data_IF_168267047400
#
_entry.id   IF_168267047400
#
_cell.length_a   1.000
_cell.length_b   1.000
_cell.length_c   1.000
_cell.angle_alpha   90.00
_cell.angle_beta   90.00
_cell.angle_gamma   90.00
#
_symmetry.space_group_name_H-M   'P 1'
#
loop_
_entity.id
_entity.type
_entity.pdbx_description
1 polymer ?
#
# COMPACT_ATOMS: atom_id res chain seq x y z
N UNK A 1 14.39 1.92 -3.73
CA UNK A 1 13.65 2.44 -4.94
C UNK A 1 12.57 1.02 -5.25
N UNK A 2 11.34 0.88 -4.67
CA UNK A 2 10.68 -0.33 -4.89
C UNK A 2 10.25 -0.06 -6.88
N UNK A 3 10.97 -1.00 -7.47
CA UNK A 3 10.63 -0.47 -8.85
C UNK A 3 9.11 -0.79 -9.78
N UNK A 4 8.40 -1.40 -8.86
CA UNK A 4 7.52 -2.04 -9.01
C UNK A 4 5.93 -0.88 -8.96
N UNK A 5 5.10 -0.48 -9.82
CA UNK A 5 3.68 0.66 -9.76
C UNK A 5 2.85 0.02 -8.50
N UNK A 6 2.35 1.11 -8.05
CA UNK A 6 1.60 1.12 -6.97
C UNK A 6 0.14 0.72 -7.56
N UNK A 7 -0.41 -0.14 -6.94
CA UNK A 7 -2.19 -0.15 -6.84
C UNK A 7 -2.92 1.13 -7.08
N UNK A 8 -3.99 1.08 -7.63
CA UNK A 8 -4.66 2.53 -8.14
C UNK A 8 -5.38 2.64 -6.64
N UNK A 9 -5.31 3.87 -5.70
CA UNK A 9 -6.08 4.12 -4.68
C UNK A 9 -7.66 3.49 -4.63
N UNK A 10 -7.99 3.70 -5.44
CA UNK A 10 -9.83 3.22 -5.61
C UNK A 10 -9.74 1.76 -5.27
N UNK A 11 -8.83 1.39 -5.76
CA UNK A 11 -9.05 -0.59 -5.92
C UNK A 11 -8.73 -1.15 -4.26
N UNK A 12 -8.06 -0.01 -3.41
CA UNK A 12 -7.48 -0.77 -2.33
C UNK A 12 -8.53 -0.79 -1.32
N UNK A 13 -8.62 -1.69 -0.44
CA UNK A 13 -9.14 -1.64 0.62
C UNK A 13 -8.93 -0.65 1.59
N UNK A 14 -10.00 -0.25 2.87
CA UNK A 14 -9.66 0.77 3.68
C UNK A 14 -8.15 0.46 4.86
N UNK A 15 -8.03 -0.81 5.09
CA UNK A 15 -6.56 -1.05 5.53
C UNK A 15 -5.61 -0.74 4.70
N UNK A 16 -5.77 -1.41 3.79
CA UNK A 16 -4.50 -0.57 2.58
C UNK A 16 -3.67 0.68 2.30
N UNK A 17 -5.19 1.26 2.00
CA UNK A 17 -5.13 2.78 2.28
C UNK A 17 -4.70 3.42 3.06
N UNK A 18 -4.89 3.45 4.82
CA UNK A 18 -4.47 3.60 6.14
C UNK A 18 -3.14 2.92 6.16
N UNK A 19 -2.20 2.24 5.55
CA UNK A 19 -1.00 1.17 5.50
C UNK A 19 -1.22 0.02 6.88
N UNK A 20 -2.57 -0.19 7.53
CA UNK A 20 -2.58 -1.21 7.89
C UNK A 20 -2.38 -2.45 7.36
N UNK A 21 -2.50 -2.89 6.14
CA UNK A 21 -1.97 -3.71 5.32
C UNK A 21 -1.31 -3.89 4.02
N UNK A 22 -0.75 -4.39 3.52
CA UNK A 22 0.19 -4.53 2.43
C UNK A 22 -0.26 -3.74 1.51
N UNK A 23 -0.43 -3.02 0.41
CA UNK A 23 -0.54 -2.60 -0.54
C UNK A 23 -0.91 -3.46 -2.23
N UNK A 24 0.08 -4.89 -2.05
CA UNK A 24 -0.23 -5.96 -2.62
C UNK A 24 -0.76 -7.01 -1.95
N UNK A 25 -0.60 -7.22 -1.32
CA UNK A 25 -0.83 -9.33 -0.73
C UNK A 25 -1.66 -8.70 0.50
N UNK A 26 -2.17 -7.88 0.94
CA UNK A 26 -3.72 -7.58 1.80
C UNK A 26 -2.97 -8.17 3.09
N UNK A 27 -1.65 -8.57 3.46
CA UNK A 27 -1.35 -9.07 4.86
C UNK A 27 -1.18 -7.91 5.74
N UNK A 28 -1.78 -8.11 6.58
CA UNK A 28 -1.79 -6.97 8.40
C UNK A 28 -0.50 -6.54 8.73
N UNK A 29 -0.18 -5.99 8.42
CA UNK A 29 1.09 -4.55 8.95
C UNK A 29 0.89 -4.13 10.38
N UNK A 30 1.50 -4.77 11.23
CA UNK A 30 1.24 -4.30 12.81
C UNK A 30 2.45 -3.27 12.92
N UNK A 31 2.43 -2.70 13.80
CA UNK A 31 3.02 -1.43 14.25
C UNK A 31 4.75 -1.90 14.38
N UNK A 32 5.20 -0.86 13.21
CA UNK A 32 6.99 -1.35 12.96
C UNK A 32 6.94 -1.76 11.97
N UNK A 33 6.18 -3.33 11.60
CA UNK A 33 6.00 -3.78 10.57
C UNK A 33 5.55 -3.74 9.10
N UNK A 34 6.44 -3.46 7.87
CA UNK A 34 6.05 -3.23 6.99
C UNK A 34 6.63 -1.82 6.14
N UNK A 35 7.42 -2.12 5.23
CA UNK A 35 8.14 -0.74 5.00
C UNK A 35 7.58 0.29 4.34
N UNK A 36 7.76 1.78 4.65
CA UNK A 36 6.94 2.81 3.51
C UNK A 36 7.57 3.02 2.26
N UNK A 37 6.41 3.25 1.58
CA UNK A 37 6.76 3.52 -0.01
C UNK A 37 6.78 4.94 0.15
N UNK A 38 6.53 6.16 0.81
CA UNK A 38 7.14 7.29 0.73
C UNK A 38 5.29 7.78 0.92
N UNK A 39 5.59 9.37 1.15
CA UNK A 39 4.07 9.96 0.51
C UNK A 39 3.34 10.14 -1.19
N UNK A 40 2.42 9.69 -1.21
CA UNK A 40 1.71 9.73 -2.38
C UNK A 40 0.63 10.66 -2.34
N UNK A 41 0.82 11.61 -3.11
CA UNK A 41 -0.56 12.24 -3.53
C UNK A 41 -1.55 12.65 -4.80
N UNK A 42 -2.75 12.26 -4.15
CA UNK A 42 -3.81 11.92 -4.81
C UNK A 42 -4.86 13.11 -4.46
N UNK A 43 -5.31 13.67 -5.83
CA UNK A 43 -6.15 15.03 -6.59
C UNK A 43 -7.50 14.34 -6.72
N UNK A 44 -8.44 14.05 -5.81
CA UNK A 44 -9.92 13.74 -6.59
C UNK A 44 -10.54 14.67 -7.84
N UNK A 45 -11.28 14.34 -8.48
CA UNK A 45 -11.83 15.20 -9.28
C UNK A 45 -13.00 16.13 -8.43
N UNK A 46 -13.33 15.51 -7.30
CA UNK A 46 -14.44 15.75 -6.68
C UNK A 46 -14.43 15.70 -5.25
N UNK A 47 -13.28 16.87 -4.72
CA UNK A 47 -13.01 16.32 -3.42
C UNK A 47 -11.00 17.33 -3.10
N UNK A 48 -10.97 17.08 -1.51
CA UNK A 48 -9.99 17.24 -1.25
C UNK A 48 -8.60 16.79 -2.02
N UNK A 49 -7.58 17.51 -2.11
CA UNK A 49 -6.66 16.47 -2.54
C UNK A 49 -6.11 15.89 -0.99
N UNK A 50 -5.56 14.96 -1.04
CA UNK A 50 -4.96 14.44 0.19
C UNK A 50 -3.55 13.60 -0.09
N UNK A 51 -3.03 13.26 1.30
CA UNK A 51 -1.86 12.72 0.99
C UNK A 51 -1.80 11.02 1.98
N UNK A 52 -1.07 10.26 1.21
CA UNK A 52 -1.16 8.72 1.45
C UNK A 52 0.03 8.46 1.62
N UNK A 53 0.18 7.05 2.49
CA UNK A 53 1.57 6.70 2.88
C UNK A 53 1.21 5.14 2.93
N UNK A 54 1.50 4.45 1.54
CA UNK A 54 1.33 2.92 0.82
C UNK A 54 2.77 2.09 2.10
N UNK A 55 2.08 1.26 2.18
CA UNK A 55 3.07 0.17 2.92
C UNK A 55 3.16 -1.10 2.24
N UNK A 56 4.78 -1.28 2.06
CA UNK A 56 4.82 -2.94 1.81
C UNK A 56 4.86 -4.04 3.04
N UNK A 57 5.33 -5.57 2.22
CA UNK A 57 5.83 -6.61 3.04
C UNK A 57 7.32 -6.40 3.20
N UNK A 58 8.15 -6.39 4.48
CA UNK A 58 9.38 -6.36 4.21
C UNK A 58 10.14 -7.55 3.32
N UNK A 59 9.51 -8.39 3.06
CA UNK A 59 10.00 -9.58 2.46
C UNK A 59 8.84 -9.93 0.96
N UNK A 60 9.42 -9.00 -0.21
CA UNK A 60 9.02 -9.09 -1.21
C UNK A 60 8.80 -10.29 -1.48
N UNK A 61 9.40 -11.56 -1.88
CA UNK A 61 9.05 -12.54 -2.14
C UNK A 61 8.28 -13.51 -1.52
N UNK A 62 8.22 -13.29 -0.49
CA UNK A 62 6.68 -14.28 0.44
C UNK A 62 5.72 -13.11 0.04
N UNK A 63 5.61 -11.79 -0.35
CA UNK A 63 4.47 -10.86 -0.65
C UNK A 63 3.92 -11.02 -1.85
N UNK A 64 4.84 -11.58 -2.67
CA UNK A 64 4.32 -11.98 -4.10
C UNK A 64 3.72 -13.23 -4.55
N UNK A 65 4.09 -14.46 -3.41
CA UNK A 65 3.61 -15.64 -3.21
C UNK A 65 2.21 -15.41 -2.92
N UNK A 66 1.84 -14.49 -1.87
CA UNK A 66 0.84 -14.33 -1.32
C UNK A 66 -0.43 -13.87 -2.46
N UNK A 67 0.19 -12.89 -2.95
CA UNK A 67 -0.46 -11.83 -3.81
C UNK A 67 -1.27 -13.02 -4.93
N UNK A 68 -0.40 -14.31 -5.44
CA UNK A 68 -0.88 -14.94 -5.99
C UNK A 68 -1.90 -15.82 -5.94
N UNK A 69 -2.46 -15.99 -4.98
CA UNK A 69 -3.49 -16.93 -4.56
C UNK A 69 -4.73 -16.14 -4.25
#
# INVERSE_FOLDING_TARGET
>A
MTTRALPPITTLTEAQQRGWACVWCRGALGIGLGVDLGEQRVRPADGAAYSWFPRECPDAAACAQREAL
#
